data_IF_781699150114
#
_entry.id   IF_781699150114
#
_cell.length_a   1.000
_cell.length_b   1.000
_cell.length_c   1.000
_cell.angle_alpha   90.00
_cell.angle_beta   90.00
_cell.angle_gamma   90.00
#
_symmetry.space_group_name_H-M   'P 1'
#
loop_
_entity.id
_entity.type
_entity.pdbx_description
1 polymer ?
#
# COMPACT_ATOMS: atom_id res chain seq x y z
N UNK A 1 -34.12 -35.01 26.32
CA UNK A 1 -33.74 -33.74 25.74
C UNK A 1 -33.47 -32.23 26.18
N UNK A 2 -32.13 -32.65 26.41
CA UNK A 2 -31.75 -31.32 27.18
C UNK A 2 -31.76 -29.43 25.76
N UNK A 3 -32.31 -29.12 26.63
CA UNK A 3 -33.04 -27.66 25.50
C UNK A 3 -31.42 -26.91 26.20
N UNK A 4 -30.70 -26.60 25.11
CA UNK A 4 -29.40 -25.80 25.37
C UNK A 4 -29.80 -24.25 25.65
N UNK A 5 -29.03 -24.08 27.01
CA UNK A 5 -29.34 -22.47 27.55
C UNK A 5 -29.28 -21.52 26.59
N UNK A 6 -29.90 -20.31 26.85
CA UNK A 6 -30.27 -19.53 25.87
C UNK A 6 -28.43 -18.71 25.98
N UNK A 7 -27.89 -18.57 27.15
CA UNK A 7 -26.80 -18.08 27.23
C UNK A 7 -26.06 -17.98 26.05
N UNK A 8 -25.72 -19.54 25.77
CA UNK A 8 -24.57 -20.05 24.87
C UNK A 8 -24.69 -19.41 23.12
N UNK A 9 -26.05 -19.18 23.09
CA UNK A 9 -26.35 -18.95 21.74
C UNK A 9 -26.57 -17.27 21.71
N UNK A 10 -26.29 -16.20 22.37
CA UNK A 10 -26.04 -14.66 22.60
C UNK A 10 -24.22 -14.54 22.15
N UNK A 11 -23.62 -15.33 22.48
CA UNK A 11 -22.00 -15.04 22.49
C UNK A 11 -21.58 -15.62 21.33
N UNK A 12 -22.55 -16.69 19.95
CA UNK A 12 -22.16 -16.68 18.99
C UNK A 12 -22.21 -15.24 18.10
N UNK A 13 -23.96 -14.81 18.31
CA UNK A 13 -24.58 -13.86 17.57
C UNK A 13 -23.33 -12.90 17.96
N UNK A 14 -22.82 -12.82 18.98
CA UNK A 14 -21.95 -11.35 19.42
C UNK A 14 -21.14 -11.71 18.68
N UNK A 15 -20.11 -12.72 18.90
CA UNK A 15 -18.78 -13.00 18.01
C UNK A 15 -18.92 -12.81 16.51
N UNK A 16 -20.10 -13.28 15.97
CA UNK A 16 -20.11 -12.67 14.31
C UNK A 16 -19.96 -11.43 14.07
N UNK A 17 -21.30 -10.60 15.07
CA UNK A 17 -21.48 -9.46 14.21
C UNK A 17 -19.88 -8.37 14.46
N UNK A 18 -18.74 -8.49 15.61
CA UNK A 18 -18.03 -8.54 15.64
C UNK A 18 -16.99 -8.69 14.85
N UNK A 19 -16.94 -9.76 14.44
CA UNK A 19 -16.35 -9.83 13.06
C UNK A 19 -16.57 -9.05 11.81
N UNK A 20 -17.76 -9.27 11.69
CA UNK A 20 -19.10 -8.43 10.36
C UNK A 20 -17.81 -7.26 10.17
N UNK A 21 -17.84 -6.34 11.51
CA UNK A 21 -17.48 -5.23 11.53
C UNK A 21 -16.42 -4.52 11.62
N UNK A 22 -15.46 -5.74 11.82
CA UNK A 22 -13.98 -5.60 11.54
C UNK A 22 -13.91 -5.54 10.39
N UNK A 23 -14.38 -6.70 9.32
CA UNK A 23 -13.97 -6.80 8.01
C UNK A 23 -14.54 -5.52 7.14
N UNK A 24 -15.68 -5.05 7.65
CA UNK A 24 -16.77 -3.94 6.95
C UNK A 24 -15.79 -2.77 7.32
N UNK A 25 -14.82 -2.28 8.59
CA UNK A 25 -14.18 -1.57 8.82
C UNK A 25 -12.64 -1.26 7.68
N UNK A 26 -12.41 -3.02 7.94
CA UNK A 26 -10.70 -3.13 6.43
C UNK A 26 -10.81 -2.81 5.85
N UNK A 27 -12.12 -3.14 4.75
CA UNK A 27 -12.96 -2.68 3.75
C UNK A 27 -12.83 -1.38 3.26
N UNK A 28 -13.56 -0.67 4.21
CA UNK A 28 -13.58 0.70 4.17
C UNK A 28 -12.28 2.02 4.65
N UNK A 29 -11.58 1.25 4.89
CA UNK A 29 -10.15 1.77 5.44
C UNK A 29 -9.06 1.46 4.00
N UNK A 30 -9.28 0.09 3.32
CA UNK A 30 -8.83 0.11 1.95
C UNK A 30 -9.05 1.30 1.25
N UNK A 31 -10.45 1.08 0.90
CA UNK A 31 -11.04 1.63 0.23
C UNK A 31 -10.74 3.46 0.48
N UNK A 32 -10.80 3.86 1.66
CA UNK A 32 -10.01 5.47 1.62
C UNK A 32 -8.49 5.11 1.42
N UNK A 33 -7.78 4.12 1.89
CA UNK A 33 -6.67 4.17 1.47
C UNK A 33 -6.32 4.32 0.05
N UNK A 34 -7.01 3.94 -0.88
CA UNK A 34 -6.93 3.91 -2.45
C UNK A 34 -7.26 4.93 -2.58
N UNK A 35 -8.38 5.61 -2.56
CA UNK A 35 -9.23 7.00 -2.75
C UNK A 35 -7.96 8.21 -2.50
N UNK A 36 -7.10 7.84 -1.18
CA UNK A 36 -6.07 8.89 -0.98
C UNK A 36 -4.62 8.56 -1.91
N UNK A 37 -4.60 7.60 -2.30
CA UNK A 37 -3.48 7.17 -3.38
C UNK A 37 -3.46 7.83 -4.48
N UNK A 38 -4.83 7.81 -4.53
CA UNK A 38 -5.48 8.45 -6.19
C UNK A 38 -5.16 9.42 -6.09
N UNK A 39 -5.59 10.32 -5.29
CA UNK A 39 -5.35 11.87 -4.77
C UNK A 39 -4.16 12.04 -5.07
N UNK A 40 -3.23 11.73 -4.72
CA UNK A 40 -1.49 11.63 -4.56
C UNK A 40 -0.96 11.40 -5.89
N UNK A 41 -0.81 10.95 -6.64
CA UNK A 41 -1.25 10.51 -8.01
C UNK A 41 -1.15 11.75 -8.71
N UNK A 42 -2.83 11.98 -8.28
CA UNK A 42 -3.36 13.17 -9.70
C UNK A 42 -2.33 14.75 -8.95
N UNK A 43 -2.13 15.03 -7.58
CA UNK A 43 -1.16 16.10 -7.85
C UNK A 43 0.14 16.16 -8.23
N UNK A 44 0.68 15.03 -7.74
CA UNK A 44 2.25 14.71 -8.35
C UNK A 44 3.10 14.03 -9.00
N UNK A 45 2.28 13.73 -10.11
CA UNK A 45 2.20 12.77 -11.09
C UNK A 45 2.17 13.52 -12.56
N UNK A 46 3.46 14.11 -13.09
CA UNK A 46 3.83 14.69 -14.48
C UNK A 46 4.16 14.11 -15.27
N UNK A 47 3.67 14.55 -16.32
CA UNK A 47 3.86 13.34 -17.67
C UNK A 47 5.10 14.30 -18.55
N UNK A 48 6.49 13.81 -18.54
CA UNK A 48 7.48 14.63 -19.24
C UNK A 48 8.19 13.15 -20.58
N UNK A 49 8.04 13.64 -21.45
CA UNK A 49 8.76 12.88 -23.07
C UNK A 49 8.49 11.48 -22.54
N UNK A 50 6.92 10.96 -23.03
CA UNK A 50 6.64 9.64 -22.72
C UNK A 50 7.30 8.92 -21.21
N UNK A 51 7.53 9.34 -20.52
CA UNK A 51 7.54 9.15 -19.22
C UNK A 51 6.77 9.77 -18.02
N UNK A 52 6.68 8.82 -16.68
CA UNK A 52 5.87 9.28 -15.83
C UNK A 52 6.73 10.24 -14.78
N UNK A 53 6.57 11.39 -14.14
CA UNK A 53 7.53 11.20 -12.66
C UNK A 53 6.71 11.89 -12.63
N UNK A 54 7.22 11.48 -11.04
CA UNK A 54 6.53 12.23 -9.85
C UNK A 54 7.34 13.24 -8.81
N UNK A 55 6.76 14.52 -9.11
CA UNK A 55 7.08 15.15 -8.02
C UNK A 55 7.06 15.85 -6.80
N UNK A 56 8.04 15.68 -5.98
CA UNK A 56 8.09 16.01 -4.58
C UNK A 56 7.94 17.32 -4.50
N UNK A 57 7.22 17.70 -2.88
CA UNK A 57 6.85 19.38 -2.50
C UNK A 57 8.22 19.99 -3.02
N UNK A 58 9.24 18.99 -2.31
CA UNK A 58 10.86 20.03 -2.81
C UNK A 58 11.41 20.55 -4.27
N UNK A 59 10.37 20.28 -4.85
CA UNK A 59 10.54 20.47 -6.31
C UNK A 59 11.87 19.32 -6.46
N UNK A 60 11.97 18.06 -6.10
CA UNK A 60 12.52 17.49 -6.53
C UNK A 60 11.82 16.22 -7.87
N UNK A 61 12.32 15.42 -8.86
CA UNK A 61 11.92 14.45 -9.64
C UNK A 61 12.50 13.89 -9.59
N UNK A 62 11.41 12.10 -9.17
CA UNK A 62 11.49 11.31 -9.61
C UNK A 62 10.53 10.12 -11.07
N UNK A 63 11.34 9.32 -11.35
CA UNK A 63 11.39 8.62 -12.06
C UNK A 63 9.92 7.67 -11.99
N UNK A 64 8.73 7.85 -12.42
CA UNK A 64 7.17 6.66 -12.18
C UNK A 64 7.65 5.36 -12.90
N UNK A 65 8.40 4.42 -12.30
CA UNK A 65 8.40 3.35 -13.21
C UNK A 65 6.98 2.80 -13.23
N UNK A 66 6.62 1.60 -14.97
CA UNK A 66 5.57 1.08 -14.64
C UNK A 66 5.41 -0.04 -13.95
N UNK A 67 4.29 -0.19 -13.31
CA UNK A 67 3.51 -1.70 -12.70
C UNK A 67 4.77 -2.87 -13.02
N UNK A 68 4.70 -3.67 -13.97
CA UNK A 68 5.32 -4.34 -14.64
C UNK A 68 7.14 -4.76 -13.85
N UNK A 69 7.90 -3.42 -14.61
CA UNK A 69 9.47 -3.36 -14.33
C UNK A 69 9.69 -2.82 -12.73
N UNK A 70 8.36 -2.34 -11.91
CA UNK A 70 8.78 -2.18 -10.28
C UNK A 70 9.23 -3.30 -9.70
N UNK A 71 8.79 -4.55 -9.73
CA UNK A 71 8.95 -6.05 -8.88
C UNK A 71 10.62 -5.58 -9.38
N UNK A 72 11.31 -6.26 -10.52
CA UNK A 72 12.83 -6.26 -11.12
C UNK A 72 13.86 -5.09 -10.82
N UNK A 73 13.12 -3.62 -10.52
CA UNK A 73 13.74 -3.24 -10.11
C UNK A 73 14.54 -2.99 -8.38
N UNK A 74 12.85 -3.01 -7.64
CA UNK A 74 13.60 -3.32 -6.54
C UNK A 74 14.31 -4.41 -5.81
N UNK A 75 13.95 -5.61 -6.80
CA UNK A 75 15.13 -7.21 -6.56
C UNK A 75 16.42 -7.06 -6.95
N UNK A 76 16.41 -6.28 -8.29
CA UNK A 76 17.92 -5.63 -8.42
C UNK A 76 18.71 -4.88 -8.04
N UNK A 77 17.78 -3.60 -7.18
CA UNK A 77 18.45 -2.68 -6.06
C UNK A 77 19.14 -3.42 -5.01
N UNK A 78 18.35 -4.50 -4.61
CA UNK A 78 18.35 -5.46 -2.85
C UNK A 78 19.82 -6.32 -3.50
N UNK A 79 19.21 -6.99 -4.66
CA UNK A 79 20.78 -7.53 -5.06
C UNK A 79 21.96 -6.63 -5.07
N UNK A 80 22.44 -5.75 -5.57
CA UNK A 80 23.06 -4.59 -5.93
C UNK A 80 23.65 -4.28 -4.50
N UNK A 81 22.75 -3.84 -3.72
CA UNK A 81 23.40 -3.50 -2.44
C UNK A 81 23.36 -4.70 -1.11
N UNK A 82 23.92 -5.80 -2.10
CA UNK A 82 24.16 -7.04 -0.76
C UNK A 82 22.92 -7.24 -0.23
N UNK A 83 21.95 -7.43 -0.71
CA UNK A 83 20.95 -7.82 0.33
C UNK A 83 20.48 -7.09 1.50
N UNK A 84 20.11 -5.87 1.32
CA UNK A 84 19.80 -4.55 2.53
C UNK A 84 18.82 -4.63 2.53
N UNK A 85 18.45 -4.42 3.82
CA UNK A 85 16.88 -4.37 4.66
C UNK A 85 15.92 -3.26 3.58
N UNK A 86 14.66 -3.58 2.92
CA UNK A 86 13.54 -3.09 2.51
C UNK A 86 14.29 -1.54 2.97
N UNK A 87 13.85 -1.19 3.74
CA UNK A 87 14.22 0.59 4.02
C UNK A 87 15.69 0.94 3.51
N UNK A 88 16.66 0.24 3.27
CA UNK A 88 17.88 0.85 3.11
C UNK A 88 17.80 1.33 1.36
N UNK A 89 17.07 -0.44 0.46
CA UNK A 89 16.83 -0.34 -0.66
C UNK A 89 15.92 1.02 -1.42
N UNK A 90 14.59 1.38 -0.31
CA UNK A 90 13.91 2.49 -0.58
C UNK A 90 14.29 3.91 -0.33
N UNK A 91 15.45 4.09 0.19
CA UNK A 91 16.30 5.35 0.05
C UNK A 91 17.28 5.34 -1.10
N UNK A 92 17.98 4.45 -1.05
CA UNK A 92 18.75 4.20 -2.24
C UNK A 92 18.07 4.56 -3.93
N UNK A 93 16.82 3.81 -3.95
CA UNK A 93 16.31 4.61 -4.94
C UNK A 93 15.58 5.57 -5.09
N UNK A 94 14.88 6.01 -3.83
CA UNK A 94 13.72 6.95 -3.74
C UNK A 94 14.45 8.41 -4.39
N UNK A 95 15.34 8.81 -5.15
CA UNK A 95 16.11 9.59 -5.58
C UNK A 95 15.82 9.60 -7.31
N UNK A 96 15.87 8.17 -7.54
CA UNK A 96 15.95 7.97 -9.11
C UNK A 96 14.38 7.58 -9.57
N UNK A 97 13.87 6.59 -8.39
CA UNK A 97 12.70 6.25 -8.55
C UNK A 97 11.49 6.33 -7.52
N UNK A 98 10.59 6.93 -7.96
CA UNK A 98 9.77 6.79 -6.91
C UNK A 98 7.58 6.41 -7.22
N UNK A 99 7.32 6.11 -6.37
CA UNK A 99 6.06 5.81 -6.13
C UNK A 99 5.26 5.51 -5.56
N UNK A 100 3.42 5.90 -5.07
CA UNK A 100 2.92 5.71 -3.80
C UNK A 100 2.75 4.29 -3.68
N UNK A 101 3.09 3.76 -2.36
CA UNK A 101 3.30 2.59 -1.68
C UNK A 101 4.61 1.72 -2.27
N UNK A 102 5.38 2.32 -2.77
CA UNK A 102 7.37 1.63 -2.98
C UNK A 102 7.20 0.97 -1.66
N UNK A 103 6.96 1.22 -0.35
CA UNK A 103 7.66 0.61 0.60
C UNK A 103 6.62 -0.21 1.62
N UNK A 104 5.21 -0.12 0.52
CA UNK A 104 4.69 -1.52 1.26
C UNK A 104 4.59 -2.48 0.50
#
# INVERSE_FOLDING_TARGET
MEYNKPEKMIVADSLSRIHMEDDIKKDINIKRSLKQQEGKWKKHVIQEENKKCWVFDDGRKAEVPEVNIRKGLIEENHKLKGHRSMLSVYYAMKPKYYWPGMKN
#
